data_IF_240816424782
#
_entry.id   IF_240816424782
#
_cell.length_a   1.000
_cell.length_b   1.000
_cell.length_c   1.000
_cell.angle_alpha   90.00
_cell.angle_beta   90.00
_cell.angle_gamma   90.00
#
_symmetry.space_group_name_H-M   'P 1'
#
loop_
_entity.id
_entity.type
_entity.pdbx_description
1 polymer ?
#
# COMPACT_ATOMS: atom_id res chain seq x y z
N UNK A 1 19.70 91.26 -26.74
CA UNK A 1 20.89 91.54 -27.78
C UNK A 1 22.33 91.47 -27.55
N UNK A 2 22.89 90.72 -28.67
CA UNK A 2 24.09 89.69 -28.56
C UNK A 2 24.72 89.62 -26.97
N UNK A 3 25.73 88.70 -26.96
CA UNK A 3 26.80 87.84 -27.69
C UNK A 3 27.18 86.86 -26.76
N UNK A 4 27.33 85.60 -27.83
CA UNK A 4 28.06 84.69 -27.04
C UNK A 4 29.50 85.19 -26.24
N UNK A 5 30.26 84.48 -25.20
CA UNK A 5 31.29 84.18 -24.92
C UNK A 5 31.89 82.81 -24.81
N UNK A 6 33.09 82.71 -25.31
CA UNK A 6 34.63 82.16 -24.66
C UNK A 6 34.61 80.79 -23.88
N UNK A 7 35.43 79.53 -23.84
CA UNK A 7 36.36 79.70 -24.45
C UNK A 7 36.62 78.37 -24.28
N UNK A 8 37.81 77.65 -24.94
CA UNK A 8 38.64 77.01 -24.95
C UNK A 8 39.06 75.48 -23.13
N UNK A 9 39.65 74.88 -24.27
CA UNK A 9 40.93 73.71 -23.40
C UNK A 9 40.30 72.31 -23.10
N UNK A 10 40.41 71.48 -23.60
CA UNK A 10 41.07 70.61 -22.98
C UNK A 10 42.93 69.94 -22.89
N UNK A 11 42.97 70.19 -21.52
CA UNK A 11 44.38 69.64 -20.99
C UNK A 11 43.79 68.83 -20.06
N UNK A 12 44.62 67.99 -19.24
CA UNK A 12 45.72 66.77 -19.31
C UNK A 12 45.70 66.02 -17.96
N UNK A 13 46.13 64.77 -18.04
CA UNK A 13 47.28 63.92 -17.63
C UNK A 13 46.87 63.48 -16.04
N UNK A 14 46.82 61.77 -16.08
CA UNK A 14 47.73 61.21 -15.26
C UNK A 14 47.49 61.04 -13.60
N UNK A 15 46.99 59.90 -13.55
CA UNK A 15 47.69 58.69 -12.67
C UNK A 15 48.04 58.77 -11.28
N UNK A 16 48.65 57.81 -10.39
CA UNK A 16 48.03 56.83 -9.75
C UNK A 16 48.03 56.40 -8.45
N UNK A 17 48.11 55.45 -7.76
CA UNK A 17 48.31 54.89 -6.50
C UNK A 17 47.26 54.45 -5.53
N UNK A 18 47.73 53.25 -5.45
CA UNK A 18 46.46 52.27 -4.33
C UNK A 18 47.16 52.60 -2.69
N UNK A 19 46.41 51.86 -1.71
CA UNK A 19 45.44 50.87 -1.47
C UNK A 19 44.81 50.90 0.08
N UNK A 20 44.11 49.57 0.72
CA UNK A 20 43.75 49.06 1.45
C UNK A 20 42.32 49.05 2.37
N UNK A 21 41.92 48.11 2.09
CA UNK A 21 40.50 47.28 3.09
C UNK A 21 39.66 48.03 3.84
N UNK A 22 38.56 48.01 4.04
CA UNK A 22 37.45 47.27 4.51
C UNK A 22 36.03 47.33 4.57
N UNK A 23 34.91 46.29 4.83
CA UNK A 23 33.99 45.75 5.21
C UNK A 23 32.85 46.36 3.69
N UNK A 24 32.53 45.06 4.01
CA UNK A 24 30.68 44.70 3.86
C UNK A 24 29.69 44.89 2.54
N UNK A 25 29.60 43.99 2.02
CA UNK A 25 27.54 43.77 1.86
C UNK A 25 27.80 42.74 1.01
N UNK A 26 26.32 41.95 1.50
CA UNK A 26 25.60 41.28 0.40
C UNK A 26 25.80 40.38 -0.27
N UNK A 27 25.49 38.92 -0.45
CA UNK A 27 25.46 38.27 -1.46
C UNK A 27 24.08 38.17 -1.57
N UNK A 28 23.40 37.42 -2.89
CA UNK A 28 22.12 37.32 -3.09
C UNK A 28 22.28 36.13 -3.41
N UNK A 29 22.08 35.16 -2.25
CA UNK A 29 21.83 33.63 -3.11
C UNK A 29 20.20 33.50 -3.83
N UNK A 30 20.43 33.23 -5.18
CA UNK A 30 19.58 32.72 -5.88
C UNK A 30 19.01 31.62 -5.39
N UNK A 31 17.66 31.85 -4.73
CA UNK A 31 17.22 30.09 -3.97
C UNK A 31 16.06 29.36 -5.49
N UNK A 32 17.89 28.47 -6.17
CA UNK A 32 17.26 28.05 -7.43
C UNK A 32 15.56 27.51 -6.72
N UNK A 33 14.50 27.31 -7.50
CA UNK A 33 13.00 26.25 -7.48
C UNK A 33 13.77 24.97 -8.23
N UNK A 34 13.27 23.97 -7.18
CA UNK A 34 13.50 22.62 -8.18
C UNK A 34 13.00 22.43 -9.36
N UNK A 35 13.63 22.23 -9.68
CA UNK A 35 12.77 21.98 -11.44
C UNK A 35 12.45 20.36 -11.65
N UNK A 36 11.55 19.99 -12.10
CA UNK A 36 11.44 18.43 -11.85
C UNK A 36 12.09 17.33 -12.72
N UNK A 37 12.97 16.59 -12.19
CA UNK A 37 13.85 15.73 -13.09
C UNK A 37 13.16 14.91 -13.49
N UNK A 38 13.19 14.64 -15.10
CA UNK A 38 12.55 13.36 -15.53
C UNK A 38 13.66 12.00 -15.55
N UNK A 39 12.38 11.09 -14.52
CA UNK A 39 13.57 10.14 -14.41
C UNK A 39 12.83 9.14 -15.36
N UNK A 40 13.32 7.90 -15.50
CA UNK A 40 13.32 6.82 -16.56
C UNK A 40 12.29 5.99 -15.89
N UNK A 41 11.47 5.27 -16.15
CA UNK A 41 10.75 4.11 -15.83
C UNK A 41 11.62 2.91 -15.94
N UNK A 42 11.66 2.00 -14.97
CA UNK A 42 12.53 0.67 -14.11
C UNK A 42 11.24 0.14 -14.00
N UNK A 43 11.30 -1.01 -14.73
CA UNK A 43 9.99 -2.15 -14.70
C UNK A 43 10.09 -2.92 -13.46
N UNK A 44 11.33 -2.59 -12.68
CA UNK A 44 11.65 -3.46 -11.05
C UNK A 44 10.76 -2.35 -10.17
N UNK A 45 10.66 -1.04 -10.60
CA UNK A 45 10.15 -0.61 -9.49
C UNK A 45 8.53 -0.58 -9.44
N UNK A 46 8.28 -1.83 -9.91
CA UNK A 46 6.64 -2.04 -9.55
C UNK A 46 6.17 -2.06 -7.91
N UNK A 47 5.29 -1.43 -7.62
CA UNK A 47 4.69 -1.91 -6.35
C UNK A 47 3.94 -3.03 -6.16
N UNK A 48 4.87 -4.09 -5.56
CA UNK A 48 4.80 -5.43 -5.49
C UNK A 48 3.70 -5.76 -4.23
N UNK A 49 3.42 -4.63 -3.48
CA UNK A 49 2.18 -4.86 -2.55
C UNK A 49 1.28 -3.46 -2.90
N UNK A 50 0.33 -3.14 -3.61
CA UNK A 50 -0.81 -2.15 -3.34
C UNK A 50 -0.67 -1.52 -2.19
N UNK A 51 -1.26 -2.14 -1.41
CA UNK A 51 -1.04 -1.58 0.20
C UNK A 51 -0.33 -1.92 1.32
N UNK A 52 -0.25 -1.23 2.31
CA UNK A 52 1.00 -1.29 3.46
C UNK A 52 0.83 -0.79 4.63
N UNK A 53 1.07 -1.21 5.58
CA UNK A 53 1.30 -0.83 7.05
C UNK A 53 2.44 0.25 7.36
N UNK A 54 1.94 0.92 7.93
CA UNK A 54 3.05 2.66 8.25
C UNK A 54 3.90 1.49 9.71
N UNK A 55 5.00 1.58 9.60
CA UNK A 55 5.82 1.04 11.16
C UNK A 55 5.90 2.01 12.42
N UNK A 56 6.23 2.99 11.40
CA UNK A 56 6.72 4.01 11.97
C UNK A 56 5.46 5.42 11.90
N UNK A 57 5.54 6.33 13.15
CA UNK A 57 5.06 7.53 12.64
C UNK A 57 5.82 8.55 11.47
N UNK A 58 5.08 9.10 10.86
CA UNK A 58 5.66 10.11 9.61
C UNK A 58 5.35 11.37 10.10
N UNK A 59 5.98 12.26 10.04
CA UNK A 59 5.80 13.89 10.22
C UNK A 59 6.19 14.45 9.09
N UNK A 60 5.23 14.45 8.57
CA UNK A 60 5.37 15.53 6.60
C UNK A 60 6.08 16.78 7.03
N UNK A 61 7.33 17.22 6.69
CA UNK A 61 7.88 18.24 6.14
C UNK A 61 7.52 18.99 4.91
N UNK A 62 6.79 18.87 4.27
CA UNK A 62 6.85 19.52 3.00
C UNK A 62 5.26 19.48 2.36
N UNK A 63 4.60 20.07 1.83
CA UNK A 63 2.95 19.66 1.53
C UNK A 63 2.48 18.59 0.87
N UNK A 64 3.44 18.44 0.07
CA UNK A 64 3.53 16.84 -1.07
C UNK A 64 3.81 16.04 -0.20
N UNK A 65 3.92 15.68 1.15
CA UNK A 65 3.66 14.59 1.81
C UNK A 65 2.94 14.18 2.50
N UNK A 66 2.92 12.82 2.67
CA UNK A 66 1.52 12.30 3.36
C UNK A 66 2.07 11.82 4.78
N UNK A 67 1.97 12.67 5.60
CA UNK A 67 1.80 12.16 7.29
C UNK A 67 1.07 10.90 7.53
N UNK A 68 1.69 10.13 8.23
CA UNK A 68 0.71 8.83 8.45
C UNK A 68 1.47 8.70 9.80
N UNK A 69 0.59 8.10 10.84
CA UNK A 69 0.73 7.27 12.59
C UNK A 69 1.02 5.87 11.99
N UNK A 70 1.94 5.26 13.22
CA UNK A 70 2.21 3.87 12.96
C UNK A 70 0.84 2.75 13.41
N UNK A 71 0.99 2.28 12.59
CA UNK A 71 -0.33 1.22 12.26
C UNK A 71 -1.46 1.58 10.92
N UNK A 72 -1.05 3.03 10.61
CA UNK A 72 -2.44 3.01 9.49
C UNK A 72 -1.91 2.02 8.72
N UNK A 73 -2.85 2.05 7.65
CA UNK A 73 -2.79 1.40 6.40
C UNK A 73 -3.40 1.92 4.86
N UNK A 74 -2.82 1.98 4.35
CA UNK A 74 -2.52 2.95 2.88
C UNK A 74 -1.92 2.06 2.16
N UNK A 75 -3.09 2.47 0.60
CA UNK A 75 -3.11 2.22 -0.24
C UNK A 75 -1.44 3.11 -1.20
N UNK A 76 -0.92 2.26 -2.40
CA UNK A 76 0.29 2.56 -2.66
C UNK A 76 -0.15 3.13 -4.25
N UNK A 77 0.30 3.74 -4.82
CA UNK A 77 -0.08 4.01 -6.70
C UNK A 77 1.00 4.33 -7.03
N UNK A 78 2.17 4.79 -6.95
CA UNK A 78 3.30 5.01 -7.79
C UNK A 78 4.47 4.68 -7.08
N UNK A 79 5.62 4.26 -7.79
CA UNK A 79 7.14 3.89 -7.01
C UNK A 79 7.74 5.26 -7.53
N UNK A 80 7.88 6.26 -6.86
CA UNK A 80 8.77 7.69 -7.74
C UNK A 80 10.13 7.24 -7.87
N UNK A 81 10.86 6.59 -6.98
CA UNK A 81 12.16 5.93 -6.80
C UNK A 81 12.12 5.05 -5.68
N UNK A 82 13.64 4.61 -5.52
CA UNK A 82 13.78 3.75 -4.59
C UNK A 82 13.40 3.86 -3.29
N UNK A 83 13.13 5.13 -2.90
CA UNK A 83 13.17 5.80 -1.17
C UNK A 83 11.66 6.34 -1.53
N UNK A 84 10.78 6.33 -2.31
CA UNK A 84 9.81 6.93 -2.03
C UNK A 84 8.23 6.37 -2.77
N UNK A 85 7.27 6.23 -1.91
CA UNK A 85 5.92 6.02 -2.92
C UNK A 85 5.03 7.22 -2.84
N UNK A 86 4.19 7.43 -3.75
CA UNK A 86 2.98 7.93 -4.07
C UNK A 86 1.80 7.19 -3.11
N UNK A 87 0.83 7.84 -2.26
CA UNK A 87 0.15 6.85 -1.16
C UNK A 87 -1.24 7.42 -0.99
N UNK A 88 -1.86 6.56 -0.32
CA UNK A 88 -2.81 7.34 -0.09
C UNK A 88 -3.89 6.82 1.07
N UNK A 89 -4.50 7.21 1.76
CA UNK A 89 -5.55 6.77 3.19
C UNK A 89 -6.60 6.32 2.33
N UNK A 90 -7.11 5.34 3.26
CA UNK A 90 -7.81 4.57 3.15
C UNK A 90 -9.70 4.89 3.01
N UNK A 91 -10.10 6.54 3.64
CA UNK A 91 -10.57 7.34 3.56
C UNK A 91 -10.50 8.16 2.69
N UNK A 92 -9.73 8.09 1.60
CA UNK A 92 -9.36 8.99 0.68
C UNK A 92 -9.23 10.30 0.51
N UNK A 93 -8.70 10.95 2.21
CA UNK A 93 -8.87 12.36 2.41
C UNK A 93 -7.46 13.05 2.04
N UNK A 94 -6.33 11.86 2.34
CA UNK A 94 -5.04 12.52 2.03
C UNK A 94 -4.64 11.46 1.27
N UNK A 95 -3.37 12.03 0.47
CA UNK A 95 -2.47 11.73 -0.60
C UNK A 95 -1.10 12.58 -0.62
N UNK A 96 -0.28 11.81 -0.66
CA UNK A 96 1.23 12.23 -1.30
C UNK A 96 2.02 11.08 -1.15
N UNK A 97 3.25 11.81 -0.76
CA UNK A 97 4.40 11.10 -1.01
C UNK A 97 4.99 10.87 0.51
N UNK A 98 5.35 9.33 0.65
CA UNK A 98 5.46 8.56 1.89
C UNK A 98 6.80 8.08 1.57
N UNK A 99 7.98 8.01 2.90
CA UNK A 99 9.02 7.22 2.57
C UNK A 99 8.74 5.40 2.14
N UNK A 100 9.61 4.93 1.62
CA UNK A 100 9.19 3.45 1.61
C UNK A 100 10.01 2.33 3.43
N UNK A 101 11.05 2.99 3.97
CA UNK A 101 11.34 2.61 5.03
C UNK A 101 10.52 2.68 6.52
N UNK A 102 9.79 3.48 6.27
CA UNK A 102 8.22 3.76 6.70
C UNK A 102 7.42 2.49 6.64
N UNK A 103 7.19 2.02 5.51
CA UNK A 103 5.92 0.95 5.48
C UNK A 103 6.84 -0.59 5.37
N UNK A 104 5.33 -1.32 5.72
CA UNK A 104 5.72 -2.44 5.47
C UNK A 104 4.74 -3.21 4.25
N UNK A 105 4.86 -3.88 3.11
CA UNK A 105 4.05 -4.57 2.54
C UNK A 105 2.91 -4.94 2.85
N UNK A 106 1.58 -5.51 2.35
CA UNK A 106 0.64 -6.34 2.94
C UNK A 106 0.76 -7.83 2.26
N UNK A 107 0.90 -8.44 3.34
CA UNK A 107 0.62 -9.79 3.26
C UNK A 107 -0.83 -10.38 2.96
N UNK A 108 -1.51 -10.85 1.77
CA UNK A 108 -3.10 -10.68 1.90
C UNK A 108 -3.24 -12.42 1.41
N UNK A 109 -1.97 -13.20 0.53
CA UNK A 109 -1.99 -14.21 0.37
C UNK A 109 -1.00 -14.74 0.28
N UNK A 110 -1.12 -16.14 -0.16
CA UNK A 110 0.24 -16.81 -0.77
C UNK A 110 0.54 -17.21 -2.50
N UNK A 111 1.19 -16.92 -3.41
CA UNK A 111 1.03 -16.55 -4.17
C UNK A 111 0.61 -18.64 -5.12
N UNK A 112 1.06 -19.29 -4.30
CA UNK A 112 0.56 -20.40 -4.85
C UNK A 112 -0.96 -20.89 -4.65
N UNK A 113 -1.60 -19.69 -3.75
CA UNK A 113 -2.94 -19.55 -3.95
C UNK A 113 -3.78 -19.64 -4.57
N UNK A 114 -4.90 -20.80 -5.43
CA UNK A 114 -5.63 -20.76 -6.41
C UNK A 114 -7.19 -20.07 -5.83
N UNK A 115 -7.04 -19.24 -6.14
CA UNK A 115 -8.71 -18.00 -6.20
C UNK A 115 -9.77 -18.36 -7.52
N UNK A 116 -10.36 -18.34 -6.43
CA UNK A 116 -12.07 -18.98 -6.98
C UNK A 116 -13.58 -17.34 -6.68
N UNK A 117 -14.10 -16.65 -7.56
CA UNK A 117 -14.88 -15.86 -7.82
C UNK A 117 -15.85 -16.76 -7.46
N UNK A 118 -17.09 -16.61 -6.52
CA UNK A 118 -18.39 -17.14 -6.94
C UNK A 118 -19.30 -15.91 -7.64
N UNK A 119 -19.75 -16.79 -8.56
CA UNK A 119 -20.79 -16.06 -9.44
C UNK A 119 -22.07 -16.30 -9.36
N UNK A 120 -22.44 -16.84 -8.57
CA UNK A 120 -24.16 -17.47 -8.37
C UNK A 120 -24.02 -17.98 -6.49
N UNK A 121 -25.13 -17.41 -5.95
CA UNK A 121 -24.96 -17.22 -4.45
C UNK A 121 -25.51 -18.86 -4.48
N UNK A 122 -25.20 -19.83 -3.51
CA UNK A 122 -25.79 -21.16 -3.53
C UNK A 122 -26.14 -20.79 -2.14
N UNK A 123 -26.81 -21.53 -1.77
CA UNK A 123 -27.39 -21.72 -0.25
C UNK A 123 -27.32 -23.69 0.23
N UNK A 124 -26.16 -23.88 1.22
CA UNK A 124 -25.81 -25.07 1.48
C UNK A 124 -27.71 -26.66 1.32
N UNK A 125 -27.12 -27.37 1.07
CA UNK A 125 -28.50 -27.99 1.13
C UNK A 125 -27.72 -29.70 2.02
N UNK A 126 -26.28 -29.91 2.23
CA UNK A 126 -25.90 -30.47 3.45
C UNK A 126 -24.99 -30.12 4.06
N UNK A 127 -24.50 -30.83 4.75
CA UNK A 127 -23.26 -30.70 5.59
C UNK A 127 -21.78 -30.76 5.54
N UNK A 128 -21.52 -31.06 3.82
CA UNK A 128 -20.21 -31.17 2.94
C UNK A 128 -20.54 -30.07 2.45
N UNK A 129 -21.13 -29.10 1.78
CA UNK A 129 -21.51 -27.69 1.39
C UNK A 129 -20.95 -27.15 1.81
N UNK A 130 -20.38 -25.92 1.28
CA UNK A 130 -20.07 -24.60 1.64
C UNK A 130 -20.84 -23.13 1.06
N UNK A 131 -22.01 -22.89 1.80
CA UNK A 131 -22.44 -22.20 1.14
C UNK A 131 -21.90 -20.69 1.15
N UNK A 132 -22.11 -19.63 0.07
CA UNK A 132 -21.71 -18.52 -0.53
C UNK A 132 -22.22 -17.72 -1.26
N UNK A 133 -22.18 -16.54 -1.56
CA UNK A 133 -23.03 -15.36 -1.95
C UNK A 133 -22.25 -14.83 -3.67
N UNK A 134 -22.99 -14.46 -4.17
CA UNK A 134 -22.19 -14.00 -5.94
C UNK A 134 -21.45 -12.60 -5.43
N UNK A 135 -20.23 -12.54 -5.82
CA UNK A 135 -19.02 -11.87 -5.21
C UNK A 135 -17.94 -12.48 -4.17
N UNK A 136 -18.37 -13.13 -3.52
CA UNK A 136 -17.67 -13.78 -2.48
C UNK A 136 -16.14 -14.58 -3.27
N UNK A 137 -15.17 -14.37 -2.30
CA UNK A 137 -13.92 -14.78 -2.86
C UNK A 137 -13.78 -16.34 -2.45
N UNK A 138 -12.91 -17.21 -2.54
CA UNK A 138 -12.70 -18.52 -2.40
C UNK A 138 -11.39 -18.75 -2.49
N UNK A 139 -10.66 -19.66 -1.51
CA UNK A 139 -9.32 -20.61 -1.74
C UNK A 139 -9.82 -22.25 -2.70
N UNK A 140 -9.21 -22.22 -3.63
CA UNK A 140 -9.63 -23.65 -4.63
C UNK A 140 -8.54 -24.70 -3.68
N UNK A 141 -9.10 -26.13 -2.94
CA UNK A 141 -8.77 -27.07 -2.62
C UNK A 141 -8.65 -28.24 -3.31
N UNK A 142 -8.86 -28.27 -5.00
CA UNK A 142 -9.38 -29.55 -5.77
C UNK A 142 -8.07 -29.25 -6.85
N UNK A 143 -7.31 -29.71 -6.61
CA UNK A 143 -6.04 -30.31 -7.50
C UNK A 143 -6.18 -30.11 -8.56
N UNK A 144 -7.26 -30.80 -9.26
CA UNK A 144 -7.73 -30.97 -10.70
C UNK A 144 -8.32 -29.35 -11.24
N UNK A 145 -8.37 -28.43 -10.73
CA UNK A 145 -8.42 -26.97 -11.20
C UNK A 145 -7.21 -26.31 -10.87
N UNK A 146 -7.09 -26.13 -12.41
CA UNK A 146 -5.43 -25.41 -12.42
C UNK A 146 -5.71 -24.19 -13.25
N UNK A 147 -4.87 -22.66 -13.65
CA UNK A 147 -5.05 -21.59 -13.99
C UNK A 147 -4.97 -22.16 -15.27
N UNK A 148 -5.81 -20.98 -16.17
CA UNK A 148 -5.94 -21.04 -17.69
C UNK A 148 -7.00 -22.00 -18.13
N UNK A 149 -7.79 -23.42 -17.21
CA UNK A 149 -8.17 -24.36 -17.43
C UNK A 149 -10.01 -23.88 -17.23
N UNK A 150 -10.76 -24.21 -17.77
CA UNK A 150 -12.44 -24.18 -17.53
C UNK A 150 -12.38 -25.15 -16.35
N UNK A 151 -13.21 -24.38 -15.27
CA UNK A 151 -13.98 -24.72 -14.05
C UNK A 151 -14.79 -26.33 -14.26
N UNK A 152 -14.45 -27.55 -13.85
CA UNK A 152 -14.72 -28.35 -14.10
C UNK A 152 -16.52 -28.51 -13.60
N UNK A 153 -17.40 -28.95 -14.28
CA UNK A 153 -18.84 -28.76 -13.83
C UNK A 153 -18.77 -29.91 -13.52
N UNK A 154 -18.70 -30.03 -11.90
CA UNK A 154 -18.96 -31.11 -11.15
C UNK A 154 -18.65 -29.91 -9.39
N UNK A 155 -18.66 -30.82 -8.32
CA UNK A 155 -18.49 -30.24 -6.70
C UNK A 155 -17.11 -29.52 -6.82
N UNK A 156 -16.79 -28.90 -6.67
CA UNK A 156 -15.48 -28.25 -6.54
C UNK A 156 -14.91 -28.55 -5.14
N UNK A 157 -13.84 -28.92 -4.40
CA UNK A 157 -13.37 -28.64 -3.07
C UNK A 157 -12.76 -27.33 -2.54
N UNK A 158 -13.71 -26.12 -2.01
CA UNK A 158 -12.51 -25.45 -1.79
C UNK A 158 -13.12 -24.95 -0.45
N UNK A 159 -12.73 -23.99 -0.05
CA UNK A 159 -12.65 -23.05 1.36
C UNK A 159 -13.06 -21.76 1.43
N UNK A 160 -13.95 -21.05 2.22
CA UNK A 160 -13.84 -19.58 2.35
C UNK A 160 -12.75 -19.06 2.83
N UNK A 161 -12.68 -17.82 2.91
CA UNK A 161 -11.76 -16.96 3.24
C UNK A 161 -11.00 -17.24 5.08
N UNK A 162 -12.53 -17.72 5.59
CA UNK A 162 -12.27 -17.98 7.31
C UNK A 162 -11.83 -19.18 7.52
N UNK A 163 -11.20 -19.80 6.30
CA UNK A 163 -10.84 -21.23 6.77
C UNK A 163 -11.76 -22.58 7.16
N UNK A 164 -13.30 -22.09 6.78
CA UNK A 164 -14.30 -23.39 6.64
C UNK A 164 -13.86 -23.46 5.16
N UNK A 165 -13.99 -25.30 5.60
CA UNK A 165 -13.89 -25.57 4.10
C UNK A 165 -14.79 -27.14 3.60
N UNK A 166 -15.30 -27.15 2.56
CA UNK A 166 -16.52 -27.83 1.85
C UNK A 166 -16.86 -28.05 0.13
N UNK A 167 -17.80 -28.38 0.09
CA UNK A 167 -17.84 -28.46 -2.17
C UNK A 167 -18.93 -27.44 -2.20
N UNK A 168 -18.43 -27.09 -3.49
CA UNK A 168 -19.65 -25.81 -3.99
C UNK A 168 -19.75 -26.39 -5.44
N UNK A 169 -20.63 -25.76 -5.88
CA UNK A 169 -20.84 -26.02 -7.24
C UNK A 169 -20.46 -25.67 -8.39
N UNK A 170 -19.44 -26.26 -8.92
CA UNK A 170 -18.06 -25.78 -10.35
C UNK A 170 -19.32 -24.47 -11.21
N UNK A 171 -20.30 -24.90 -12.01
CA UNK A 171 -21.53 -24.03 -12.41
C UNK A 171 -21.47 -22.27 -12.25
N UNK A 172 -21.31 -22.41 -10.58
CA UNK A 172 -21.58 -20.99 -10.09
C UNK A 172 -19.63 -20.31 -9.45
N UNK A 173 -19.07 -20.93 -10.07
CA UNK A 173 -17.52 -20.53 -9.69
C UNK A 173 -16.77 -20.09 -11.26
N UNK A 174 -16.09 -18.91 -10.89
CA UNK A 174 -14.93 -19.01 -12.48
C UNK A 174 -13.58 -18.40 -11.16
N UNK A 175 -12.55 -18.97 -12.02
CA UNK A 175 -10.49 -18.45 -11.89
C UNK A 175 -10.71 -17.47 -11.71
N UNK A 176 -9.93 -17.01 -10.70
CA UNK A 176 -9.53 -15.29 -10.68
C UNK A 176 -7.93 -15.41 -10.88
N UNK A 177 -7.63 -14.86 -12.32
CA UNK A 177 -6.43 -14.99 -12.70
C UNK A 177 -5.24 -13.39 -12.47
N UNK A 178 -6.35 -12.13 -12.34
CA UNK A 178 -5.38 -11.36 -11.94
C UNK A 178 -5.52 -11.25 -10.24
N UNK A 179 -4.29 -10.52 -10.48
CA UNK A 179 -4.01 -10.06 -8.71
C UNK A 179 -3.87 -9.30 -8.55
N UNK A 180 -4.43 -7.94 -9.37
CA UNK A 180 -4.99 -7.08 -8.95
C UNK A 180 -6.64 -7.52 -8.38
N UNK A 181 -7.18 -7.93 -9.25
CA UNK A 181 -8.58 -8.40 -8.93
C UNK A 181 -8.83 -9.20 -7.55
N UNK A 182 -8.00 -10.28 -7.68
CA UNK A 182 -7.64 -10.35 -6.01
C UNK A 182 -7.33 -10.20 -4.91
N UNK A 183 -6.62 -8.99 -5.41
CA UNK A 183 -6.18 -8.52 -4.19
C UNK A 183 -7.47 -7.05 -3.80
N UNK A 184 -7.92 -6.36 -4.73
CA UNK A 184 -9.13 -5.80 -4.44
C UNK A 184 -10.12 -6.68 -3.77
N UNK A 185 -10.90 -8.03 -4.11
CA UNK A 185 -11.67 -8.40 -3.30
C UNK A 185 -11.38 -8.71 -2.17
N UNK A 186 -10.19 -9.13 -2.28
CA UNK A 186 -9.51 -9.95 -0.26
C UNK A 186 -9.39 -8.39 0.50
N UNK A 187 -9.36 -7.52 -0.07
CA UNK A 187 -9.31 -5.85 0.80
C UNK A 187 -10.57 -5.57 1.39
N UNK A 188 -12.01 -6.21 0.18
CA UNK A 188 -12.99 -6.00 0.82
C UNK A 188 -13.40 -7.43 1.68
N UNK A 189 -12.78 -7.93 1.75
CA UNK A 189 -13.06 -8.70 2.78
C UNK A 189 -13.06 -8.54 4.11
N UNK A 190 -13.73 -8.96 5.69
CA UNK A 190 -13.59 -8.51 6.49
C UNK A 190 -12.23 -9.05 7.04
N UNK A 191 -11.40 -8.16 7.47
CA UNK A 191 -9.76 -9.18 7.99
C UNK A 191 -9.35 -8.08 8.76
N UNK A 192 -8.32 -8.39 9.75
CA UNK A 192 -7.64 -7.75 10.59
C UNK A 192 -6.21 -7.77 10.04
N UNK A 193 -5.40 -6.86 10.44
CA UNK A 193 -3.96 -6.62 10.12
C UNK A 193 -2.62 -6.09 11.06
N UNK A 194 -1.95 -7.56 11.30
CA UNK A 194 -0.95 -7.77 12.52
C UNK A 194 -0.33 -6.22 12.41
N UNK A 195 -0.30 -5.78 13.56
CA UNK A 195 1.00 -4.50 13.83
C UNK A 195 2.20 -5.18 14.54
N UNK A 196 2.29 -6.60 14.51
CA UNK A 196 3.57 -7.16 15.43
C UNK A 196 3.71 -8.55 14.92
N UNK A 197 4.15 -8.89 14.56
CA UNK A 197 5.01 -10.35 14.83
C UNK A 197 4.67 -11.61 15.74
N UNK A 198 4.01 -12.33 15.56
CA UNK A 198 4.38 -13.78 16.65
C UNK A 198 4.18 -15.05 16.00
N UNK A 199 5.60 -15.52 16.56
CA UNK A 199 6.43 -16.91 16.16
C UNK A 199 5.67 -17.76 17.27
N UNK A 200 5.79 -17.95 18.13
CA UNK A 200 5.47 -18.90 19.60
C UNK A 200 4.54 -18.41 20.21
N UNK A 201 2.80 -18.61 19.28
CA UNK A 201 1.70 -18.18 20.21
C UNK A 201 1.38 -18.78 21.65
N UNK A 202 0.94 -18.00 22.80
CA UNK A 202 0.25 -18.89 23.49
C UNK A 202 -1.14 -19.82 22.62
N UNK A 203 -2.01 -20.74 23.54
CA UNK A 203 -2.84 -21.39 23.29
C UNK A 203 -3.52 -20.29 22.62
N UNK A 204 -4.03 -21.19 21.35
CA UNK A 204 -5.00 -20.73 20.56
C UNK A 204 -4.96 -19.67 20.18
N UNK A 205 -3.68 -18.70 20.18
CA UNK A 205 -3.27 -18.06 19.45
C UNK A 205 -2.77 -17.99 18.09
N UNK A 206 -2.37 -17.68 16.91
CA UNK A 206 -1.94 -17.61 15.73
C UNK A 206 -0.67 -17.12 15.62
N UNK A 207 -0.07 -17.78 15.17
CA UNK A 207 1.33 -17.34 14.45
C UNK A 207 0.98 -16.18 13.00
N UNK A 208 1.75 -15.15 13.44
CA UNK A 208 1.92 -13.80 11.92
C UNK A 208 2.79 -13.33 12.09
N UNK A 209 2.41 -12.66 10.50
CA UNK A 209 3.51 -11.61 10.81
C UNK A 209 3.36 -10.16 10.53
N UNK A 210 3.93 -9.49 10.74
CA UNK A 210 4.05 -7.87 10.72
C UNK A 210 3.51 -7.93 9.47
N UNK A 211 1.97 -6.62 9.06
CA UNK A 211 1.79 -6.90 8.47
C UNK A 211 0.64 -8.05 6.99
N UNK A 212 0.82 -9.18 7.90
CA UNK A 212 0.32 -10.22 7.13
C UNK A 212 -1.67 -9.68 7.52
N UNK A 213 -2.55 -10.27 6.67
CA UNK A 213 -3.97 -10.11 7.02
C UNK A 213 -4.29 -11.77 8.03
N UNK A 214 -5.43 -11.33 8.46
CA UNK A 214 -5.87 -12.10 9.24
C UNK A 214 -7.64 -12.00 8.73
N UNK A 215 -8.48 -13.38 8.15
CA UNK A 215 -9.63 -12.87 7.64
C UNK A 215 -10.70 -13.31 8.83
N UNK A 216 -11.58 -12.06 8.76
CA UNK A 216 -12.25 -12.48 10.39
C UNK A 216 -13.71 -13.75 9.97
N UNK A 217 -13.71 -14.58 10.74
CA UNK A 217 -14.59 -15.52 11.14
C UNK A 217 -15.48 -14.48 11.88
N UNK A 218 -15.43 -14.12 13.72
CA UNK A 218 -15.92 -13.53 14.45
C UNK A 218 -15.32 -12.75 15.50
N UNK A 219 -15.45 -12.26 15.88
CA UNK A 219 -14.97 -11.61 17.30
C UNK A 219 -15.69 -11.98 18.37
N UNK A 220 -14.72 -12.62 19.44
CA UNK A 220 -15.07 -12.69 20.87
C UNK A 220 -14.22 -11.92 21.58
N UNK A 221 -14.82 -10.94 22.56
CA UNK A 221 -14.31 -10.30 23.34
C UNK A 221 -13.27 -9.68 22.85
N UNK A 222 -11.90 -9.49 23.12
CA UNK A 222 -11.08 -8.45 22.91
C UNK A 222 -9.81 -9.26 21.46
N UNK A 223 -10.22 -10.51 21.17
CA UNK A 223 -9.88 -11.06 19.92
C UNK A 223 -10.64 -11.51 18.78
N UNK A 224 -10.05 -11.15 17.70
CA UNK A 224 -10.74 -11.85 16.27
C UNK A 224 -10.44 -13.30 15.79
N UNK A 225 -11.04 -14.19 15.80
CA UNK A 225 -10.54 -15.41 15.01
C UNK A 225 -10.47 -15.49 13.46
N UNK A 226 -10.10 -16.13 13.11
CA UNK A 226 -10.66 -16.37 11.64
C UNK A 226 -8.56 -16.89 11.27
N UNK A 227 -8.53 -17.16 9.41
CA UNK A 227 -7.59 -17.70 9.14
C UNK A 227 -6.36 -16.85 8.59
N UNK A 228 -5.23 -16.54 8.49
CA UNK A 228 -4.29 -15.80 7.89
C UNK A 228 -4.12 -16.03 6.85
N UNK A 229 -3.25 -14.88 5.83
CA UNK A 229 -3.31 -14.89 4.41
C UNK A 229 -1.95 -15.84 4.60
N UNK A 230 -0.85 -16.74 5.30
CA UNK A 230 -0.44 -17.98 5.09
C UNK A 230 -1.11 -19.19 5.61
N UNK A 231 -2.62 -18.94 5.73
CA UNK A 231 -3.62 -19.77 5.94
C UNK A 231 -3.29 -21.09 7.39
N UNK A 232 -2.86 -20.35 8.25
CA UNK A 232 -3.05 -20.75 9.70
C UNK A 232 -4.48 -20.37 10.40
N UNK A 233 -4.69 -20.63 11.36
CA UNK A 233 -5.97 -20.64 11.92
C UNK A 233 -5.93 -20.27 13.29
N UNK A 234 -6.59 -19.15 14.20
CA UNK A 234 -6.51 -18.86 15.30
C UNK A 234 -7.14 -17.92 15.39
N UNK A 235 -6.48 -17.35 16.95
CA UNK A 235 -6.90 -16.15 17.37
C UNK A 235 -6.04 -14.88 17.25
N UNK A 236 -6.32 -13.88 16.97
CA UNK A 236 -5.68 -11.99 17.17
C UNK A 236 -6.15 -11.77 18.15
N UNK A 237 -5.49 -10.79 19.37
CA UNK A 237 -5.65 -9.82 20.23
C UNK A 237 -6.42 -8.51 19.18
N UNK A 238 -6.81 -7.14 19.77
CA UNK A 238 -7.31 -6.43 19.08
C UNK A 238 -6.57 -5.40 19.27
N UNK A 239 -5.28 -5.75 19.94
CA UNK A 239 -4.02 -4.65 20.53
C UNK A 239 -3.81 -4.75 19.78
N UNK A 240 -3.08 -6.43 19.28
CA UNK A 240 -1.90 -6.84 17.89
C UNK A 240 -2.58 -6.48 16.67
N UNK A 241 -3.77 -5.89 16.20
CA UNK A 241 -3.94 -5.98 15.27
C UNK A 241 -5.00 -4.53 14.49
N UNK A 242 -4.71 -4.22 13.30
CA UNK A 242 -5.98 -3.29 12.91
C UNK A 242 -7.43 -3.85 12.27
N UNK A 243 -8.30 -3.93 12.71
CA UNK A 243 -9.73 -4.58 12.30
C UNK A 243 -10.13 -3.56 10.78
N UNK A 244 -10.12 -3.82 9.86
CA UNK A 244 -10.23 -3.47 8.79
C UNK A 244 -11.81 -4.17 8.52
N UNK A 245 -13.04 -3.23 8.69
CA UNK A 245 -14.62 -3.79 8.14
C UNK A 245 -14.86 -2.96 6.94
N UNK A 246 -14.79 -3.36 5.67
CA UNK A 246 -15.20 -2.70 4.49
C UNK A 246 -16.69 -2.31 4.73
N UNK A 247 -17.08 -1.43 3.84
CA UNK A 247 -18.91 -0.75 4.38
C UNK A 247 -19.86 -1.83 3.85
#
# INVERSE_FOLDING_TARGET
MLIDFFWNHILSFSTPIAPLNRAASSNPEIKKVPQRPTTPFDPETRINFPHAIVIADFCPQQEYELGAKKGTVIGLTECRDDSWYYAYTFDLKQVGYIPRNFLKGMKLCEDADLFLLVTKTFRPQSHVDIGARAGDIMLCLDSKVNYGDPIPNKWIYCMNLSGRQGVFPGSGLEILDSRSKINDLLLKAPHAIAKTSISNPADGYVQISLGEALYIEKQVGDSVFGRTASGKVGKLALNDCNVIVPP
#
